data_IF_803586255722
#
_entry.id   IF_803586255722
#
_cell.length_a   1.000
_cell.length_b   1.000
_cell.length_c   1.000
_cell.angle_alpha   90.00
_cell.angle_beta   90.00
_cell.angle_gamma   90.00
#
_symmetry.space_group_name_H-M   'P 1'
#
loop_
_entity.id
_entity.type
_entity.pdbx_description
1 polymer ?
#
# COMPACT_ATOMS: atom_id res chain seq x y z
N UNK A 1 -41.62 -22.46 0.22
CA UNK A 1 -41.06 -21.80 0.05
C UNK A 1 -40.05 -21.44 -0.19
N UNK A 2 -39.86 -21.35 0.17
CA UNK A 2 -39.13 -20.54 0.30
C UNK A 2 -37.84 -20.14 -0.79
N UNK A 3 -38.42 -20.30 -0.35
CA UNK A 3 -37.48 -19.89 -0.39
C UNK A 3 -36.73 -19.17 -0.67
N UNK A 4 -36.99 -18.93 -1.04
CA UNK A 4 -35.66 -18.38 -1.12
C UNK A 4 -35.21 -17.90 -1.14
N UNK A 5 -34.93 -17.65 -1.19
CA UNK A 5 -33.91 -18.02 -0.85
C UNK A 5 -33.60 -17.18 -1.65
N UNK A 6 -33.47 -17.61 -1.65
CA UNK A 6 -32.75 -16.85 -1.82
C UNK A 6 -32.00 -16.05 -1.88
N UNK A 7 -32.07 -15.99 -1.59
CA UNK A 7 -31.10 -15.09 -1.40
C UNK A 7 -30.39 -14.93 -1.37
N UNK A 8 -30.62 -15.00 -1.26
CA UNK A 8 -30.22 -14.27 -1.46
C UNK A 8 -29.17 -14.09 -0.95
N UNK A 9 -29.04 -14.50 -1.01
CA UNK A 9 -27.90 -14.11 -1.54
C UNK A 9 -27.19 -14.33 -2.16
N UNK A 10 -27.37 -14.09 -2.28
CA UNK A 10 -26.72 -13.83 -2.84
C UNK A 10 -25.49 -12.88 -2.98
N UNK A 11 -26.28 -12.53 -2.70
CA UNK A 11 -25.77 -11.57 -2.54
C UNK A 11 -24.15 -11.83 -1.98
N UNK A 12 -24.13 -12.23 -1.51
CA UNK A 12 -23.25 -11.81 -1.19
C UNK A 12 -22.53 -12.02 -2.00
N UNK A 13 -22.56 -12.12 -1.72
CA UNK A 13 -22.04 -12.34 -2.28
C UNK A 13 -21.05 -11.55 -3.02
N UNK A 14 -20.79 -11.26 -4.18
CA UNK A 14 -20.04 -10.56 -4.48
C UNK A 14 -20.38 -9.54 -3.60
N UNK A 15 -20.63 -8.85 -2.75
CA UNK A 15 -20.72 -7.68 -1.93
C UNK A 15 -19.57 -8.30 -0.62
N UNK A 16 -19.51 -9.35 -0.49
CA UNK A 16 -18.62 -10.35 -0.04
C UNK A 16 -16.99 -9.08 0.08
N UNK A 17 -16.75 -9.08 -1.39
CA UNK A 17 -15.45 -8.69 -1.75
C UNK A 17 -15.15 -7.23 -1.35
N UNK A 18 -16.05 -6.56 -1.73
CA UNK A 18 -15.94 -5.34 -0.98
C UNK A 18 -15.97 -4.86 0.45
N UNK A 19 -16.49 -5.92 1.20
CA UNK A 19 -16.89 -5.87 2.62
C UNK A 19 -15.06 -6.23 3.17
N UNK A 20 -14.35 -6.73 2.71
CA UNK A 20 -13.29 -7.86 2.95
C UNK A 20 -12.23 -6.35 3.01
N UNK A 21 -12.41 -5.65 2.26
CA UNK A 21 -11.48 -4.63 2.00
C UNK A 21 -11.15 -3.40 3.12
N UNK A 22 -9.88 -3.23 3.30
CA UNK A 22 -9.59 -2.31 4.59
C UNK A 22 -8.47 -1.10 4.47
N UNK A 23 -8.62 -0.15 4.86
CA UNK A 23 -7.97 1.04 4.64
C UNK A 23 -7.34 1.52 5.85
N UNK A 24 -5.87 1.30 5.10
CA UNK A 24 -5.00 1.98 6.68
C UNK A 24 -3.86 2.81 5.93
N UNK A 25 -3.23 3.73 6.47
CA UNK A 25 -2.32 4.45 6.65
C UNK A 25 -1.34 4.19 7.33
N UNK A 26 0.10 4.39 6.28
CA UNK A 26 1.68 3.81 6.87
C UNK A 26 2.50 5.31 6.64
N UNK A 27 3.37 5.68 7.12
CA UNK A 27 4.20 6.52 7.03
C UNK A 27 5.23 6.30 6.18
N UNK A 28 5.63 7.06 4.78
CA UNK A 28 6.98 6.32 3.74
C UNK A 28 7.55 7.72 3.64
N UNK A 29 8.87 7.80 3.70
CA UNK A 29 9.73 8.51 3.15
C UNK A 29 10.20 8.67 2.04
N UNK A 30 9.89 9.18 1.49
CA UNK A 30 10.07 10.01 0.35
C UNK A 30 10.33 11.58 -0.36
N UNK A 31 10.34 11.99 -1.46
CA UNK A 31 10.31 13.32 -1.96
C UNK A 31 9.67 14.23 -2.95
N UNK A 32 9.46 13.48 -4.19
CA UNK A 32 9.15 14.00 -5.14
C UNK A 32 7.94 13.30 -6.07
N UNK A 33 7.05 13.94 -6.90
CA UNK A 33 6.28 12.88 -7.29
C UNK A 33 6.40 11.68 -8.09
N UNK A 34 8.02 11.58 -8.63
CA UNK A 34 8.76 10.16 -9.26
C UNK A 34 8.43 9.26 -7.90
N UNK A 35 8.45 9.71 -6.88
CA UNK A 35 8.50 9.15 -5.33
C UNK A 35 7.37 8.55 -5.26
N UNK A 36 6.07 9.22 -5.31
CA UNK A 36 4.76 8.59 -4.67
C UNK A 36 4.55 7.78 -6.08
N UNK A 37 5.01 7.96 -7.72
CA UNK A 37 4.44 7.14 -8.32
C UNK A 37 5.44 5.90 -8.12
N UNK A 38 6.52 5.80 -7.63
CA UNK A 38 7.29 4.49 -7.51
C UNK A 38 7.01 4.04 -6.27
N UNK A 39 5.87 4.52 -5.73
CA UNK A 39 5.99 4.10 -3.66
C UNK A 39 4.05 3.39 -4.01
N UNK A 40 3.43 4.37 -5.20
CA UNK A 40 2.17 3.83 -5.74
C UNK A 40 1.80 2.76 -6.23
N UNK A 41 3.06 2.04 -7.04
CA UNK A 41 3.77 1.30 -8.11
C UNK A 41 3.70 0.07 -7.27
N UNK A 42 4.69 0.27 -6.07
CA UNK A 42 4.96 -1.11 -5.59
C UNK A 42 3.54 -1.23 -4.41
N UNK A 43 3.32 -0.49 -4.42
CA UNK A 43 1.37 -1.25 -2.85
C UNK A 43 1.24 -1.75 -3.92
N UNK A 44 0.61 -1.19 -5.14
CA UNK A 44 -0.33 -2.31 -5.74
C UNK A 44 -0.04 -3.09 -6.45
N UNK A 45 1.39 -3.35 -7.00
CA UNK A 45 1.60 -4.79 -6.99
C UNK A 45 2.06 -5.98 -6.10
N UNK A 46 1.90 -5.03 -4.22
CA UNK A 46 1.96 -6.52 -3.48
C UNK A 46 -0.21 -6.64 -2.88
N UNK A 47 -0.56 -5.66 -4.04
CA UNK A 47 -1.93 -6.20 -3.93
C UNK A 47 -2.96 -5.39 -3.20
N UNK A 48 -2.56 -3.87 -3.26
CA UNK A 48 -3.48 -3.12 -3.00
C UNK A 48 -4.41 -2.95 -3.82
N UNK A 49 -5.45 -2.32 -4.18
CA UNK A 49 -6.65 -2.22 -4.67
C UNK A 49 -6.31 -0.76 -4.76
N UNK A 50 -6.00 0.23 -4.15
CA UNK A 50 -5.64 1.56 -4.45
C UNK A 50 -4.47 1.97 -3.37
N UNK A 51 -3.78 3.02 -3.91
CA UNK A 51 -2.80 3.64 -3.12
C UNK A 51 -2.50 5.16 -3.70
N UNK A 52 -2.36 5.75 -2.45
CA UNK A 52 -2.37 7.12 -2.51
C UNK A 52 -1.38 7.71 -1.18
N UNK A 53 0.18 7.91 -2.10
CA UNK A 53 0.48 8.54 -1.20
C UNK A 53 0.59 10.12 -1.48
N UNK A 54 0.97 10.78 0.07
CA UNK A 54 0.87 12.41 -0.10
C UNK A 54 2.46 13.00 -0.08
N UNK A 55 2.54 13.83 -0.83
CA UNK A 55 4.08 14.25 -0.85
C UNK A 55 4.44 14.90 0.24
N UNK A 56 3.71 15.49 1.06
CA UNK A 56 3.52 16.32 2.20
C UNK A 56 3.57 16.59 3.29
N UNK A 57 2.87 14.91 3.84
CA UNK A 57 2.74 14.42 4.65
C UNK A 57 3.35 13.04 4.91
N UNK A 58 3.73 13.19 3.65
CA UNK A 58 4.60 11.78 4.04
C UNK A 58 3.46 10.08 3.98
N UNK A 59 2.16 10.59 3.73
CA UNK A 59 1.36 9.16 4.26
C UNK A 59 0.90 8.59 3.13
N UNK A 60 0.81 7.28 3.11
CA UNK A 60 0.32 6.41 2.17
C UNK A 60 -0.95 5.70 2.73
N UNK A 61 -1.75 6.02 1.89
CA UNK A 61 -3.23 5.42 2.25
C UNK A 61 -3.39 4.35 1.11
N UNK A 62 -3.49 2.81 1.82
CA UNK A 62 -3.47 2.31 0.79
C UNK A 62 -5.31 1.08 1.17
N UNK A 63 -5.82 0.82 0.22
CA UNK A 63 -6.54 0.08 0.38
C UNK A 63 -6.47 -1.72 -0.31
N UNK A 64 -6.93 -2.55 1.02
CA UNK A 64 -6.54 -4.28 -0.03
C UNK A 64 -7.51 -5.05 0.84
N UNK A 65 -7.20 -5.87 0.45
CA UNK A 65 -7.97 -7.32 1.15
C UNK A 65 -7.26 -8.12 2.55
N UNK A 66 -7.50 -7.95 3.75
CA UNK A 66 -6.20 -8.63 4.52
C UNK A 66 -6.20 -10.11 4.78
N UNK A 67 -7.27 -10.63 3.93
CA UNK A 67 -7.20 -12.00 3.25
C UNK A 67 -5.76 -11.90 2.47
N UNK A 68 -5.36 -11.44 2.35
CA UNK A 68 -4.23 -11.75 0.61
C UNK A 68 -3.13 -10.74 0.67
N UNK A 69 -3.43 -9.60 1.84
CA UNK A 69 -1.98 -9.37 1.81
C UNK A 69 -1.88 -7.84 3.43
N UNK A 70 -1.28 -7.26 3.32
CA UNK A 70 -0.49 -6.58 4.76
C UNK A 70 0.05 -5.65 4.84
N UNK A 71 -0.31 -4.39 5.38
CA UNK A 71 0.48 -2.94 5.99
C UNK A 71 1.52 -3.56 5.67
N UNK A 72 2.22 -4.92 6.37
CA UNK A 72 3.83 -5.51 6.90
C UNK A 72 4.51 -5.55 5.25
N UNK A 73 3.39 -6.48 4.64
CA UNK A 73 4.22 -6.96 3.26
C UNK A 73 4.24 -5.52 2.18
N UNK A 74 3.49 -4.46 2.09
CA UNK A 74 3.75 -3.18 1.83
C UNK A 74 5.05 -2.79 1.93
N UNK A 75 5.20 -2.69 3.62
CA UNK A 75 6.72 -2.03 4.39
C UNK A 75 7.52 -2.66 3.56
N UNK A 76 7.71 -3.91 3.65
CA UNK A 76 8.84 -4.72 3.04
C UNK A 76 9.25 -4.45 1.52
N UNK A 77 7.97 -4.13 0.65
CA UNK A 77 8.21 -3.56 -0.35
C UNK A 77 8.87 -2.03 -0.72
N UNK A 78 8.05 -1.72 0.05
CA UNK A 78 8.38 0.00 -0.45
C UNK A 78 10.24 0.32 0.38
N UNK A 79 10.52 -0.54 1.82
CA UNK A 79 11.91 -0.59 1.74
C UNK A 79 12.72 -1.35 0.82
N UNK A 80 12.73 -2.26 0.09
CA UNK A 80 12.92 -2.96 -1.19
C UNK A 80 13.05 -2.33 -2.33
N UNK A 81 12.59 -1.25 -2.72
CA UNK A 81 12.65 -0.27 -3.66
C UNK A 81 13.25 1.24 -3.26
N UNK A 82 13.45 1.07 -2.20
CA UNK A 82 14.23 2.45 -1.55
C UNK A 82 13.74 3.11 -0.45
N UNK A 83 12.47 3.06 -0.80
CA UNK A 83 11.89 3.78 0.58
C UNK A 83 11.86 3.42 1.94
N UNK A 84 12.53 3.77 3.10
CA UNK A 84 12.20 3.87 4.61
C UNK A 84 10.63 3.71 4.49
N UNK A 85 9.85 3.00 5.72
CA UNK A 85 9.15 3.15 6.26
C UNK A 85 9.18 2.98 7.89
N UNK A 86 7.71 3.44 8.20
CA UNK A 86 8.13 3.51 10.26
C UNK A 86 7.93 1.89 10.51
N UNK A 87 8.15 1.17 10.08
CA UNK A 87 8.31 -0.43 10.02
C UNK A 87 10.05 -0.91 9.67
N UNK A 88 10.41 -0.67 8.50
CA UNK A 88 11.10 -0.67 7.69
C UNK A 88 12.36 0.31 7.30
N UNK A 89 13.40 0.50 7.40
CA UNK A 89 14.89 1.27 6.71
C UNK A 89 14.90 -0.14 5.47
N UNK A 90 15.12 1.11 4.27
CA UNK A 90 15.62 0.62 3.30
C UNK A 90 16.79 0.15 3.45
N UNK A 91 17.05 -0.72 2.54
CA UNK A 91 18.90 -1.07 2.32
C UNK A 91 19.13 0.20 1.57
N UNK A 92 20.88 0.68 2.46
CA UNK A 92 21.19 1.34 1.57
C UNK A 92 21.57 1.33 0.23
N UNK A 93 21.77 0.18 -0.28
CA UNK A 93 21.83 -0.15 -1.56
C UNK A 93 20.78 0.60 -2.63
N UNK A 94 19.66 0.13 -1.65
CA UNK A 94 18.20 0.57 -2.25
C UNK A 94 17.89 1.96 -2.71
N UNK A 95 18.40 2.92 -1.59
CA UNK A 95 17.89 3.73 -1.52
C UNK A 95 19.07 4.65 -2.64
N UNK A 96 20.41 4.05 -2.65
CA UNK A 96 21.43 4.93 -3.15
C UNK A 96 21.05 4.68 -4.49
N UNK A 97 20.02 3.79 -4.86
CA UNK A 97 20.00 3.24 -6.43
C UNK A 97 18.90 4.50 -6.66
N UNK A 98 18.63 5.15 -6.22
CA UNK A 98 17.24 6.23 -6.22
C UNK A 98 17.49 7.42 -6.95
N UNK A 99 16.70 7.68 -8.20
CA UNK A 99 17.35 9.18 -8.81
C UNK A 99 17.89 9.89 -7.45
N UNK A 100 18.09 11.33 -8.03
CA UNK A 100 18.24 12.25 -7.12
C UNK A 100 17.61 12.90 -6.23
N UNK A 101 16.16 13.46 -7.44
CA UNK A 101 15.02 14.23 -7.29
C UNK A 101 14.33 12.98 -5.67
N UNK A 102 14.91 12.07 -5.79
CA UNK A 102 13.81 10.71 -4.94
C UNK A 102 15.02 10.82 -3.78
N UNK A 103 16.01 11.21 -3.67
CA UNK A 103 17.37 11.01 -2.04
C UNK A 103 16.36 11.96 -0.97
N UNK A 104 15.08 11.32 -0.28
CA UNK A 104 14.67 12.08 0.72
C UNK A 104 15.78 12.13 2.14
N UNK A 105 15.48 12.76 3.04
CA UNK A 105 15.99 12.65 4.09
C UNK A 105 15.73 11.34 5.31
N UNK A 106 16.79 10.87 5.47
CA UNK A 106 16.27 9.41 5.69
C UNK A 106 15.63 9.32 7.01
N UNK A 107 14.73 8.46 7.42
CA UNK A 107 14.59 7.97 8.48
C UNK A 107 15.63 7.97 10.06
N UNK A 108 15.27 8.19 11.11
CA UNK A 108 16.65 8.28 11.81
C UNK A 108 16.85 6.73 12.77
#
# INVERSE_FOLDING_TARGET
MITTISEIVIAQTTAGTSEKQKTETLKVWGNCNMCKTRIEKAARSEGASSADWNTKTKLLTVTFDPAKTSVDTFSKKLAAVGHDTEKYRADDKAYDALDSCCKYERKK
#
